data_IF_127193796725
#
_entry.id   IF_127193796725
#
_cell.length_a   1.000
_cell.length_b   1.000
_cell.length_c   1.000
_cell.angle_alpha   90.00
_cell.angle_beta   90.00
_cell.angle_gamma   90.00
#
_symmetry.space_group_name_H-M   'P 1'
#
loop_
_entity.id
_entity.type
_entity.pdbx_description
1 polymer ?
#
# COMPACT_ATOMS: atom_id res chain seq x y z
N UNK A 1 -38.02 24.28 -2.81
CA UNK A 1 -36.51 24.11 -3.21
C UNK A 1 -35.82 22.99 -2.27
N UNK A 2 -35.75 22.07 -2.13
CA UNK A 2 -35.09 21.21 -0.69
C UNK A 2 -33.97 21.18 -1.04
N UNK A 3 -32.83 21.96 -0.32
CA UNK A 3 -31.55 22.07 -0.43
C UNK A 3 -30.83 20.82 -0.16
N UNK A 4 -30.73 19.96 -0.66
CA UNK A 4 -29.64 18.81 -0.42
C UNK A 4 -28.49 18.60 -0.60
N UNK A 5 -28.06 18.77 1.08
CA UNK A 5 -26.94 18.59 1.61
C UNK A 5 -26.61 16.83 1.39
N UNK A 6 -25.57 16.89 0.26
CA UNK A 6 -25.09 15.91 -0.16
C UNK A 6 -24.49 15.11 1.32
N UNK A 7 -24.58 14.41 1.71
CA UNK A 7 -24.34 13.46 2.76
C UNK A 7 -23.13 12.71 1.87
N UNK A 8 -21.96 13.57 2.63
CA UNK A 8 -20.37 13.08 2.24
C UNK A 8 -20.20 12.43 3.60
N UNK A 9 -20.59 10.96 3.66
CA UNK A 9 -20.53 9.88 4.22
C UNK A 9 -18.94 9.93 4.46
N UNK A 10 -18.08 10.30 5.39
CA UNK A 10 -16.74 10.26 5.66
C UNK A 10 -16.95 8.71 5.58
N UNK A 11 -15.98 7.98 4.41
CA UNK A 11 -15.89 6.67 4.11
C UNK A 11 -14.74 6.21 5.56
N UNK A 12 -14.78 5.22 6.16
CA UNK A 12 -13.70 4.81 7.12
C UNK A 12 -12.55 4.93 5.99
N UNK A 13 -11.17 5.71 6.90
CA UNK A 13 -10.41 5.92 6.10
C UNK A 13 -10.10 4.26 6.28
N UNK A 14 -9.66 3.70 5.45
CA UNK A 14 -9.00 2.40 5.47
C UNK A 14 -7.43 2.18 5.55
N UNK A 15 -7.30 2.09 6.93
CA UNK A 15 -6.05 2.47 7.43
C UNK A 15 -5.21 1.03 7.14
N UNK A 16 -4.46 1.22 5.56
CA UNK A 16 -3.53 0.52 4.93
C UNK A 16 -2.17 -0.14 6.13
N UNK A 17 -2.25 -1.29 6.21
CA UNK A 17 -1.46 -2.02 6.97
C UNK A 17 -0.11 -1.31 6.58
N UNK A 18 0.93 -1.00 7.86
CA UNK A 18 2.19 -0.25 7.47
C UNK A 18 3.36 -1.38 6.94
N UNK A 19 3.94 -0.91 5.98
CA UNK A 19 5.22 -1.62 5.81
C UNK A 19 5.61 -2.38 6.86
N UNK A 20 5.86 -3.65 6.30
CA UNK A 20 7.42 -4.78 6.98
C UNK A 20 8.35 -4.05 7.03
N UNK A 21 9.24 -4.34 7.97
CA UNK A 21 10.68 -4.36 8.20
C UNK A 21 11.61 -5.21 6.53
N UNK A 22 12.65 -4.75 6.59
CA UNK A 22 13.28 -5.51 5.64
C UNK A 22 13.39 -6.95 5.41
N UNK A 23 12.97 -7.77 4.44
CA UNK A 23 12.88 -9.15 5.15
C UNK A 23 14.02 -9.49 4.69
N UNK A 24 15.26 -9.46 4.35
CA UNK A 24 16.30 -9.59 4.45
C UNK A 24 17.88 -8.85 5.44
N UNK A 25 17.37 -8.51 5.87
CA UNK A 25 17.83 -7.60 6.93
C UNK A 25 17.29 -7.30 8.76
N UNK A 26 15.99 -6.95 8.42
CA UNK A 26 15.00 -6.33 9.29
C UNK A 26 15.27 -5.37 9.86
N UNK A 27 16.25 -4.32 8.70
CA UNK A 27 15.99 -2.64 8.98
C UNK A 27 14.58 -1.92 8.20
N UNK A 28 14.45 -0.98 8.89
CA UNK A 28 13.41 -0.20 8.46
C UNK A 28 13.36 0.06 6.97
N UNK A 29 12.21 0.25 6.50
CA UNK A 29 12.33 0.53 4.71
C UNK A 29 11.30 1.57 4.58
N UNK A 30 11.32 1.96 3.05
CA UNK A 30 10.95 3.06 2.88
C UNK A 30 10.49 2.95 1.17
N UNK A 31 9.31 3.68 1.39
CA UNK A 31 8.79 3.88 0.25
C UNK A 31 8.82 4.33 -0.96
N UNK A 32 9.35 3.86 -1.96
CA UNK A 32 10.23 4.52 -3.41
C UNK A 32 9.41 4.41 -4.60
N UNK A 33 8.47 3.88 -4.63
CA UNK A 33 7.87 4.00 -5.80
C UNK A 33 6.47 3.06 -5.54
N UNK A 34 4.99 3.73 -6.27
CA UNK A 34 3.89 2.88 -6.56
C UNK A 34 3.99 3.09 -8.28
N UNK A 35 3.54 1.46 -8.41
CA UNK A 35 3.50 1.61 -9.94
C UNK A 35 1.89 0.41 -10.21
N UNK A 36 0.80 1.44 -10.89
CA UNK A 36 -0.34 0.74 -11.03
C UNK A 36 -0.07 -0.16 -12.19
N UNK A 37 -1.36 -1.22 -11.40
CA UNK A 37 -1.02 -2.46 -12.49
C UNK A 37 -2.61 -2.73 -13.51
N UNK A 38 -2.61 -3.30 -14.51
CA UNK A 38 -4.33 -3.31 -14.51
C UNK A 38 -4.46 -4.72 -13.91
N UNK A 39 -4.26 -5.22 -13.09
CA UNK A 39 -5.19 -6.65 -12.34
C UNK A 39 -5.76 -6.20 -11.05
N UNK A 40 -6.20 -4.61 -10.81
CA UNK A 40 -6.36 -4.34 -9.57
C UNK A 40 -5.95 -4.14 -8.44
N UNK A 41 -4.72 -4.22 -8.26
CA UNK A 41 -3.99 -4.10 -7.75
C UNK A 41 -2.56 -3.14 -8.02
N UNK A 42 -1.94 -2.48 -6.83
CA UNK A 42 -0.52 -1.80 -7.79
C UNK A 42 0.83 -2.27 -6.81
N UNK A 43 1.64 -2.28 -7.27
CA UNK A 43 3.07 -2.42 -6.77
C UNK A 43 3.54 -1.91 -6.01
N UNK A 44 3.82 -1.71 -4.87
CA UNK A 44 4.36 -0.81 -3.99
C UNK A 44 6.17 -1.35 -3.47
N UNK A 45 6.83 -0.56 -3.95
CA UNK A 45 8.23 -1.25 -4.09
C UNK A 45 8.81 -0.34 -3.04
N UNK A 46 9.82 -1.20 -1.65
CA UNK A 46 10.40 -0.28 -0.54
C UNK A 46 11.80 -0.69 -0.63
N UNK A 47 12.56 0.07 -0.28
CA UNK A 47 14.06 0.26 -0.06
C UNK A 47 14.36 0.40 1.32
N UNK A 48 15.45 -0.90 1.80
CA UNK A 48 16.19 -0.43 2.96
C UNK A 48 17.08 0.80 3.29
N UNK A 49 17.94 1.13 4.49
CA UNK A 49 19.28 1.64 4.01
C UNK A 49 20.39 0.94 3.69
N UNK A 50 19.94 -0.36 3.41
CA UNK A 50 21.02 -1.21 3.07
C UNK A 50 21.13 -1.44 1.07
N UNK A 51 20.10 -0.75 0.97
CA UNK A 51 19.76 -0.83 -0.37
C UNK A 51 19.14 -2.34 -0.73
N UNK A 52 18.44 -2.91 -0.26
CA UNK A 52 17.51 -4.08 -0.20
C UNK A 52 16.43 -3.53 -0.65
N UNK A 53 15.14 -4.33 -1.40
CA UNK A 53 14.32 -4.23 -1.83
C UNK A 53 13.49 -5.31 -1.53
N UNK A 54 12.51 -4.75 -1.49
CA UNK A 54 11.08 -5.50 -0.89
C UNK A 54 9.79 -4.75 -2.04
N UNK A 55 9.12 -5.84 -2.73
CA UNK A 55 8.01 -5.48 -3.52
C UNK A 55 6.68 -6.01 -2.90
N UNK A 56 5.80 -5.41 -2.61
CA UNK A 56 4.52 -5.69 -2.87
C UNK A 56 3.47 -5.47 -3.33
N UNK A 57 2.35 -6.25 -3.85
CA UNK A 57 1.39 -6.14 -4.21
C UNK A 57 0.32 -6.01 -3.25
N UNK A 58 -0.58 -4.96 -3.96
CA UNK A 58 -1.33 -3.98 -2.69
C UNK A 58 -2.36 -3.82 -3.50
N UNK A 59 -3.64 -4.32 -2.89
CA UNK A 59 -5.37 -4.24 -3.46
C UNK A 59 -5.46 -2.77 -2.65
N UNK A 60 -6.13 -1.57 -3.66
CA UNK A 60 -5.72 -0.70 -2.72
C UNK A 60 -7.48 -0.39 -2.20
N UNK A 61 -7.69 0.08 -0.58
CA UNK A 61 -9.26 0.00 -0.43
C UNK A 61 -9.96 -1.15 -0.17
N UNK A 62 -8.94 -2.34 0.28
CA UNK A 62 -8.72 -3.43 0.30
C UNK A 62 -8.35 -4.08 2.02
N UNK A 63 -9.17 -4.91 3.07
CA UNK A 63 -8.25 -5.34 3.97
C UNK A 63 -7.34 -6.52 3.73
N UNK A 64 -7.01 -6.67 2.25
CA UNK A 64 -6.59 -8.08 2.42
C UNK A 64 -4.99 -7.83 2.56
N UNK A 65 -4.13 -8.68 2.90
CA UNK A 65 -2.72 -8.59 3.49
C UNK A 65 -2.40 -8.31 2.50
N UNK A 66 -0.67 -7.32 2.48
CA UNK A 66 -0.13 -7.15 0.89
C UNK A 66 1.00 -8.37 1.09
N UNK A 67 1.10 -8.40 -0.65
CA UNK A 67 1.45 -10.17 -0.72
C UNK A 67 3.35 -9.50 -1.39
N UNK A 68 4.27 -10.00 -0.25
CA UNK A 68 5.07 -9.83 -1.01
C UNK A 68 5.82 -10.87 -2.37
N UNK A 69 5.91 -10.13 -3.20
CA UNK A 69 6.60 -10.21 -4.86
C UNK A 69 8.34 -10.93 -4.80
N UNK A 70 8.42 -12.28 -4.88
CA UNK A 70 10.08 -12.81 -4.71
C UNK A 70 10.46 -13.00 -6.40
N UNK A 71 10.74 -12.37 -7.18
CA UNK A 71 11.71 -11.88 -8.50
C UNK A 71 12.77 -12.91 -8.26
#
# INVERSE_FOLDING_TARGET
MQNGKEFVVAQPAIIEPAPSPCTQCGARTWLMRITPTAHGYELRTFECRNGHINRYAVVHGSSLPWVLIRE
#
